data_IF_703531640219
#
_entry.id   IF_703531640219
#
_cell.length_a   1.000
_cell.length_b   1.000
_cell.length_c   1.000
_cell.angle_alpha   90.00
_cell.angle_beta   90.00
_cell.angle_gamma   90.00
#
_symmetry.space_group_name_H-M   'P 1'
#
loop_
_entity.id
_entity.type
_entity.pdbx_description
1 polymer ?
#
# COMPACT_ATOMS: atom_id res chain seq x y z
N UNK A 1 9.33 3.43 -16.33
CA UNK A 1 9.61 2.44 -14.89
C UNK A 1 11.13 2.53 -14.50
N UNK A 2 11.09 2.55 -13.43
CA UNK A 2 12.26 1.91 -12.50
C UNK A 2 11.82 1.12 -11.05
N UNK A 3 13.01 0.53 -10.96
CA UNK A 3 13.13 -0.74 -10.14
C UNK A 3 12.98 0.65 -8.51
N UNK A 4 12.26 0.09 -8.02
CA UNK A 4 12.63 0.66 -6.29
C UNK A 4 13.44 0.32 -4.93
N UNK A 5 14.07 0.22 -4.53
CA UNK A 5 14.51 -0.38 -3.63
C UNK A 5 14.56 0.35 -2.40
N UNK A 6 14.38 -0.40 -1.43
CA UNK A 6 14.47 0.02 0.18
C UNK A 6 15.30 -0.58 1.20
N UNK A 7 16.17 0.30 2.27
CA UNK A 7 16.67 -0.07 3.11
C UNK A 7 15.69 -0.78 4.78
N UNK A 8 14.68 -0.20 3.83
CA UNK A 8 13.47 -1.43 5.47
C UNK A 8 13.03 -2.29 5.10
N UNK A 9 12.97 -3.41 5.64
CA UNK A 9 11.88 -4.35 5.50
C UNK A 9 10.69 -4.08 5.65
N UNK A 10 10.09 -3.19 6.22
CA UNK A 10 9.16 -2.95 6.31
C UNK A 10 8.80 -1.46 6.71
N UNK A 11 7.55 -0.44 6.03
CA UNK A 11 7.32 0.79 6.49
C UNK A 11 5.83 1.15 6.49
N UNK A 12 5.30 1.91 6.74
CA UNK A 12 4.23 2.77 6.78
C UNK A 12 3.94 3.85 5.94
N UNK A 13 3.26 4.72 5.48
CA UNK A 13 2.96 5.81 4.95
C UNK A 13 1.84 6.52 5.04
N UNK A 14 1.68 7.47 5.88
CA UNK A 14 0.52 7.83 5.80
C UNK A 14 0.47 9.50 4.95
N UNK A 15 -0.12 9.52 3.73
CA UNK A 15 -0.23 10.44 2.78
C UNK A 15 -1.45 11.34 2.69
N UNK A 16 -1.39 12.33 2.94
CA UNK A 16 -2.72 13.58 2.97
C UNK A 16 -3.01 14.10 2.07
N UNK A 17 -2.01 14.15 0.66
CA UNK A 17 -2.36 14.87 -0.74
C UNK A 17 -2.67 13.76 -1.61
N UNK A 18 -3.72 14.26 -2.89
CA UNK A 18 -3.20 13.47 -3.74
C UNK A 18 -2.03 12.75 -4.21
N UNK A 19 -1.93 11.42 -4.38
CA UNK A 19 -0.64 10.86 -4.58
C UNK A 19 -0.11 10.54 -6.10
N UNK A 20 0.25 11.43 -6.28
CA UNK A 20 1.17 11.20 -7.51
C UNK A 20 2.64 10.52 -7.72
N UNK A 21 2.83 9.35 -8.24
CA UNK A 21 4.44 8.60 -8.57
C UNK A 21 4.27 7.92 -9.58
N UNK A 22 5.55 7.82 -10.55
CA UNK A 22 5.45 7.40 -11.40
C UNK A 22 6.01 5.90 -11.30
N UNK A 23 5.09 5.25 -12.72
CA UNK A 23 5.45 3.62 -13.07
C UNK A 23 7.26 3.04 -12.48
N UNK A 24 6.91 1.96 -11.20
CA UNK A 24 7.92 1.69 -10.86
C UNK A 24 7.33 -0.27 -10.27
N UNK A 25 8.46 -0.74 -10.33
CA UNK A 25 8.46 -1.89 -9.59
C UNK A 25 9.03 -1.98 -8.08
N UNK A 26 8.74 -2.78 -7.41
CA UNK A 26 9.25 -3.30 -6.37
C UNK A 26 9.33 -4.46 -5.59
N UNK A 27 10.47 -5.25 -4.96
CA UNK A 27 9.91 -6.77 -4.56
C UNK A 27 8.91 -6.68 -3.05
N UNK A 28 8.01 -5.60 -2.55
CA UNK A 28 7.25 -5.84 -1.34
C UNK A 28 5.67 -5.72 -1.52
N UNK A 29 4.86 -6.69 -1.01
CA UNK A 29 3.60 -6.63 -1.18
C UNK A 29 4.01 -4.94 -0.60
N UNK A 30 2.72 -4.17 -1.31
CA UNK A 30 2.08 -2.79 -0.79
C UNK A 30 0.69 -3.41 -0.54
N UNK A 31 0.05 -2.36 0.53
CA UNK A 31 -1.35 -2.48 1.00
C UNK A 31 -1.89 -0.80 1.10
N UNK A 32 -2.48 -0.54 0.12
CA UNK A 32 -3.13 0.97 -0.15
C UNK A 32 -4.35 0.97 0.56
N UNK A 33 -4.40 1.54 1.54
CA UNK A 33 -5.72 1.70 2.09
C UNK A 33 -6.83 3.01 1.96
N UNK A 34 -7.58 3.33 1.15
CA UNK A 34 -8.00 4.79 0.86
C UNK A 34 -9.36 5.19 2.49
N UNK A 35 -8.78 5.72 3.15
CA UNK A 35 -8.81 5.80 4.15
C UNK A 35 -10.21 7.05 4.41
N UNK A 36 -9.64 8.44 2.89
CA UNK A 36 -10.60 9.64 2.72
C UNK A 36 -10.21 10.09 1.55
N UNK A 37 -10.95 9.95 0.81
CA UNK A 37 -11.00 10.36 -0.69
C UNK A 37 -10.64 9.14 -1.81
N UNK A 38 -10.06 9.54 -2.80
CA UNK A 38 -10.08 8.47 -3.77
C UNK A 38 -8.58 8.13 -4.30
N UNK A 39 -7.98 7.69 -4.33
CA UNK A 39 -6.59 7.18 -5.06
C UNK A 39 -7.30 6.44 -6.49
N UNK A 40 -6.00 7.01 -7.50
CA UNK A 40 -6.45 6.23 -8.80
C UNK A 40 -4.81 5.80 -9.24
N UNK A 41 -4.53 4.63 -9.69
CA UNK A 41 -3.58 3.78 -9.69
C UNK A 41 -3.74 2.85 -11.02
N UNK A 42 -2.46 2.50 -11.85
CA UNK A 42 -2.01 1.47 -12.64
C UNK A 42 -1.65 0.31 -11.66
N UNK A 43 -2.22 -1.12 -12.24
CA UNK A 43 -1.65 -2.25 -11.29
C UNK A 43 -1.44 -3.07 -12.71
N UNK A 44 -0.37 -3.55 -12.91
CA UNK A 44 -0.16 -4.54 -13.84
C UNK A 44 -0.35 -3.43 -15.04
N UNK A 45 -1.14 -4.11 -15.97
CA UNK A 45 -1.47 -3.40 -17.22
C UNK A 45 -2.97 -2.32 -17.18
N UNK A 46 -3.82 -2.42 -16.01
CA UNK A 46 -4.68 -1.91 -15.52
C UNK A 46 -4.96 -0.40 -14.67
N UNK A 47 -5.83 0.26 -15.02
CA UNK A 47 -6.18 1.46 -14.17
C UNK A 47 -7.13 0.95 -13.29
N UNK A 48 -7.19 1.62 -11.76
CA UNK A 48 -8.17 1.02 -11.06
C UNK A 48 -8.44 2.61 -9.87
N UNK A 49 -9.72 2.66 -9.47
CA UNK A 49 -10.28 3.84 -8.48
C UNK A 49 -10.46 3.34 -7.34
N UNK A 50 -9.57 3.90 -6.58
CA UNK A 50 -9.81 3.34 -5.31
C UNK A 50 -10.50 4.19 -4.36
N UNK A 51 -11.93 3.73 -3.91
CA UNK A 51 -12.72 4.77 -3.13
C UNK A 51 -12.45 4.38 -1.68
N UNK A 52 -13.31 5.38 -1.25
CA UNK A 52 -13.57 5.37 0.51
C UNK A 52 -13.71 4.31 1.00
N UNK A 53 -12.64 3.51 1.43
CA UNK A 53 -12.74 2.46 2.33
C UNK A 53 -12.52 0.91 2.23
N UNK A 54 -12.30 1.33 0.61
CA UNK A 54 -11.79 -0.18 -0.42
C UNK A 54 -9.93 0.11 0.16
N UNK A 55 -9.25 -1.24 -0.35
CA UNK A 55 -8.23 -1.75 -0.40
C UNK A 55 -7.61 -2.31 -1.40
N UNK A 56 -6.29 -1.44 -2.06
CA UNK A 56 -5.65 -2.28 -3.32
C UNK A 56 -4.60 -3.10 -2.92
N UNK A 57 -4.54 -4.02 -3.38
CA UNK A 57 -3.09 -5.13 -2.93
C UNK A 57 -2.23 -5.07 -3.86
N UNK A 58 -1.01 -4.80 -3.93
CA UNK A 58 0.23 -5.00 -5.43
C UNK A 58 1.31 -5.85 -4.47
N UNK A 59 1.12 -6.98 -5.28
CA UNK A 59 1.73 -8.10 -5.02
C UNK A 59 3.23 -8.03 -5.57
N UNK A 60 4.37 -8.77 -5.00
CA UNK A 60 5.62 -8.33 -5.57
C UNK A 60 6.16 -8.28 -6.90
N UNK A 61 6.87 -7.23 -7.54
CA UNK A 61 7.28 -7.29 -8.62
C UNK A 61 5.97 -6.70 -9.83
N UNK A 62 5.18 -6.61 -9.23
CA UNK A 62 4.27 -6.02 -10.01
C UNK A 62 4.08 -4.42 -10.44
N UNK A 63 4.52 -3.84 -11.75
CA UNK A 63 4.31 -2.72 -12.18
C UNK A 63 3.10 -2.15 -11.45
N UNK A 64 3.13 -0.63 -10.75
CA UNK A 64 1.88 0.29 -10.28
C UNK A 64 2.56 1.67 -10.09
N UNK A 65 2.21 2.25 -10.32
CA UNK A 65 1.64 4.13 -10.72
C UNK A 65 0.87 4.48 -9.41
N UNK A 66 0.97 5.77 -8.98
CA UNK A 66 0.10 6.38 -8.48
C UNK A 66 -0.10 7.67 -9.48
N UNK A 67 -1.47 7.65 -9.89
CA UNK A 67 -1.64 9.20 -10.71
C UNK A 67 -3.24 9.82 -10.80
N UNK A 68 -3.30 9.93 -9.18
CA UNK A 68 -4.68 10.90 -8.84
C UNK A 68 -4.25 12.16 -9.48
N UNK A 69 -5.38 12.44 -9.87
CA UNK A 69 -5.72 13.95 -10.29
C UNK A 69 -5.37 14.89 -8.96
N UNK A 70 -4.70 15.92 -8.79
CA UNK A 70 -4.60 16.88 -7.60
C UNK A 70 -5.99 17.71 -7.39
N UNK A 71 -7.20 17.38 -7.98
CA UNK A 71 -8.18 18.33 -8.28
C UNK A 71 -9.08 17.40 -6.81
N UNK A 72 -8.67 15.62 -7.20
CA UNK A 72 -9.59 15.39 -6.48
C UNK A 72 -9.85 15.96 -4.97
N UNK A 73 -9.02 16.76 -4.61
CA UNK A 73 -8.97 17.09 -3.59
C UNK A 73 -8.67 16.97 -2.05
N UNK A 74 -9.31 16.98 -0.82
CA UNK A 74 -8.60 15.99 0.72
C UNK A 74 -8.51 14.46 0.00
N UNK A 75 -7.39 13.80 0.41
CA UNK A 75 -7.44 12.51 0.68
C UNK A 75 -6.09 11.67 1.78
N UNK A 76 -6.10 10.96 2.18
CA UNK A 76 -5.74 10.50 2.75
C UNK A 76 -5.65 8.82 2.73
N UNK A 77 -4.63 8.19 2.64
CA UNK A 77 -4.06 7.20 2.12
C UNK A 77 -3.20 7.02 3.53
N UNK A 78 -3.26 5.38 3.60
CA UNK A 78 -2.41 4.76 4.89
C UNK A 78 -2.07 3.38 3.55
N UNK A 79 -0.19 3.86 3.68
CA UNK A 79 0.41 2.43 2.37
C UNK A 79 1.41 2.37 3.44
N UNK A 80 1.51 0.60 3.06
CA UNK A 80 2.22 0.29 3.88
C UNK A 80 3.40 -1.58 2.73
N UNK A 81 4.31 -1.13 3.08
CA UNK A 81 5.20 -2.33 2.36
C UNK A 81 5.64 -3.29 3.23
N UNK A 82 5.75 -4.18 3.13
CA UNK A 82 6.46 -5.41 3.48
C UNK A 82 7.01 -6.48 2.78
N UNK A 83 8.37 -6.48 2.91
CA UNK A 83 9.44 -6.89 2.29
C UNK A 83 9.31 -8.91 2.56
N UNK A 84 8.97 -9.95 1.27
CA UNK A 84 7.78 -10.96 1.36
C UNK A 84 8.94 -11.68 2.53
N UNK A 85 10.12 -11.51 2.57
CA UNK A 85 11.07 -12.75 3.16
C UNK A 85 10.20 -12.47 5.40
N UNK A 86 9.94 -11.60 5.82
CA UNK A 86 8.77 -11.33 6.69
C UNK A 86 7.31 -12.22 6.54
N UNK A 87 7.37 -12.75 5.74
CA UNK A 87 6.08 -12.82 5.31
C UNK A 87 6.55 -14.91 4.61
N UNK A 88 7.39 -15.92 5.53
CA UNK A 88 7.93 -16.89 5.09
C UNK A 88 6.80 -17.70 4.67
N UNK A 89 5.99 -17.90 5.25
CA UNK A 89 4.45 -18.93 5.28
C UNK A 89 3.98 -18.62 3.59
N UNK A 90 3.67 -17.37 2.77
CA UNK A 90 3.38 -16.44 2.14
C UNK A 90 3.97 -16.35 1.31
N UNK A 91 5.63 -16.51 0.77
CA UNK A 91 6.23 -16.23 -0.11
C UNK A 91 6.03 -16.91 -1.48
N UNK A 92 6.14 -17.95 -1.36
CA UNK A 92 5.67 -19.21 -2.50
C UNK A 92 4.52 -18.05 -3.46
N UNK A 93 3.29 -18.13 -2.72
CA UNK A 93 2.07 -17.58 -3.30
C UNK A 93 2.15 -15.98 -3.38
N UNK A 94 3.27 -15.13 -3.05
CA UNK A 94 2.72 -13.61 -2.98
C UNK A 94 3.98 -13.52 -3.97
N UNK A 95 5.03 -14.70 -4.40
CA UNK A 95 5.85 -14.15 -6.01
C UNK A 95 5.72 -14.94 -7.11
N UNK A 96 4.77 -15.97 -6.89
CA UNK A 96 4.11 -16.69 -7.78
C UNK A 96 2.70 -16.52 -8.68
N UNK A 97 2.14 -15.90 -7.74
CA UNK A 97 0.91 -15.46 -8.28
C UNK A 97 0.36 -13.75 -8.07
N UNK A 98 -0.57 -13.42 -8.55
CA UNK A 98 -1.01 -12.32 -8.13
C UNK A 98 -2.64 -11.84 -8.43
N UNK A 99 -3.33 -11.31 -8.00
CA UNK A 99 -4.69 -11.48 -7.41
C UNK A 99 -5.42 -10.56 -9.09
N UNK A 100 -6.68 -11.59 -9.35
CA UNK A 100 -7.05 -11.53 -10.43
C UNK A 100 -8.11 -9.54 -10.48
N UNK A 101 -8.08 -9.80 -9.17
CA UNK A 101 -8.45 -8.49 -8.68
C UNK A 101 -8.43 -7.59 -7.28
N UNK A 102 -7.33 -7.10 -7.96
CA UNK A 102 -5.84 -6.03 -6.85
C UNK A 102 -7.00 -5.33 -5.67
N UNK A 103 -7.96 -4.78 -6.05
CA UNK A 103 -9.13 -4.00 -5.29
C UNK A 103 -10.18 -4.82 -4.09
N UNK A 104 -9.82 -4.75 -2.87
CA UNK A 104 -10.72 -5.28 -1.74
C UNK A 104 -12.04 -4.30 -1.64
N UNK A 105 -13.16 -4.49 -2.23
CA UNK A 105 -14.32 -3.52 -1.71
C UNK A 105 -14.65 -3.44 0.03
N UNK A 106 -15.07 -2.60 0.49
CA UNK A 106 -15.18 -2.54 2.07
C UNK A 106 -15.90 -3.34 2.69
N UNK A 107 -17.21 -3.74 1.94
CA UNK A 107 -17.74 -5.25 2.22
C UNK A 107 -16.87 -6.83 2.27
N UNK A 108 -15.58 -6.70 1.86
CA UNK A 108 -14.94 -7.79 1.75
C UNK A 108 -13.88 -7.47 2.71
N UNK A 109 -13.43 -6.91 3.47
CA UNK A 109 -12.81 -6.23 4.58
C UNK A 109 -13.00 -6.81 5.73
N UNK A 110 -12.31 -7.83 6.46
CA UNK A 110 -12.53 -7.90 7.47
C UNK A 110 -11.71 -7.04 8.62
N UNK A 111 -12.88 -7.23 10.09
CA UNK A 111 -12.53 -5.77 10.70
C UNK A 111 -11.23 -5.80 11.64
N UNK A 112 -10.92 -7.22 11.51
CA UNK A 112 -9.65 -7.32 11.83
C UNK A 112 -8.35 -6.52 11.43
N UNK A 113 -8.27 -6.89 10.05
CA UNK A 113 -7.32 -6.09 9.06
C UNK A 113 -7.32 -4.70 9.32
N UNK A 114 -8.88 -3.74 10.05
CA UNK A 114 -8.75 -2.35 9.84
C UNK A 114 -7.90 -2.53 11.42
N UNK A 115 -8.70 -2.88 12.50
CA UNK A 115 -8.13 -2.93 13.67
C UNK A 115 -6.42 -2.92 13.51
N UNK A 116 -5.99 -3.94 13.43
CA UNK A 116 -4.84 -4.34 12.82
C UNK A 116 -4.02 -2.97 12.61
N UNK A 117 -4.19 -2.04 11.08
CA UNK A 117 -3.93 -0.85 10.57
C UNK A 117 -4.32 0.12 11.61
N UNK A 118 -5.03 0.50 12.12
CA UNK A 118 -5.03 1.24 13.27
C UNK A 118 -3.92 1.10 14.18
N UNK A 119 -3.68 0.49 14.86
CA UNK A 119 -2.50 -0.09 15.87
C UNK A 119 -1.87 0.30 15.32
N UNK A 120 -0.99 -0.14 13.89
CA UNK A 120 0.43 -0.12 13.11
C UNK A 120 -0.03 1.33 13.13
N UNK A 121 -0.67 2.43 12.68
CA UNK A 121 -1.07 3.44 11.75
C UNK A 121 -0.57 4.59 13.40
N UNK A 122 -1.73 4.16 14.62
CA UNK A 122 -1.75 4.64 15.78
C UNK A 122 -0.04 4.55 16.57
N UNK A 123 0.53 3.77 16.54
CA UNK A 123 2.14 3.46 16.91
C UNK A 123 3.13 4.39 16.09
N UNK A 124 2.94 4.78 15.00
CA UNK A 124 3.61 5.50 14.43
C UNK A 124 3.25 6.73 14.36
N UNK A 125 3.40 7.83 15.29
CA UNK A 125 3.27 8.50 15.72
C UNK A 125 3.81 9.82 14.37
N UNK A 126 4.45 9.38 13.27
CA UNK A 126 5.34 9.85 12.06
C UNK A 126 4.65 9.46 11.10
N UNK A 127 3.24 9.47 11.02
CA UNK A 127 3.05 9.22 9.71
C UNK A 127 2.90 9.38 8.58
N UNK A 128 3.44 10.54 8.18
CA UNK A 128 3.74 11.33 7.30
C UNK A 128 5.39 10.98 6.67
N UNK A 129 6.29 10.22 7.25
CA UNK A 129 7.12 9.88 7.39
C UNK A 129 7.61 8.88 6.41
N UNK A 130 8.60 8.97 5.25
CA UNK A 130 8.92 7.75 4.09
C UNK A 130 9.21 6.70 5.06
N UNK A 131 10.42 6.55 6.48
CA UNK A 131 10.75 5.52 6.74
C UNK A 131 9.97 5.77 8.36
N UNK A 132 9.60 4.44 8.58
CA UNK A 132 9.19 3.80 9.58
C UNK A 132 10.13 4.45 10.71
N UNK A 133 9.94 4.54 12.07
CA UNK A 133 10.63 4.92 13.12
C UNK A 133 11.42 3.68 13.79
N UNK A 134 12.93 3.13 13.73
CA UNK A 134 13.48 1.71 14.27
C UNK A 134 12.63 1.24 14.87
N UNK A 135 11.37 1.52 16.35
CA UNK A 135 11.26 0.70 16.99
C UNK A 135 9.79 -0.26 16.00
N UNK A 136 9.61 0.58 15.21
CA UNK A 136 8.62 -0.51 14.12
C UNK A 136 9.40 -1.68 13.70
N UNK A 137 10.49 -1.39 13.01
CA UNK A 137 11.29 -2.25 12.61
C UNK A 137 11.96 -3.99 13.37
N UNK A 138 11.53 -3.59 14.31
CA UNK A 138 12.34 -4.28 15.58
C UNK A 138 10.83 -5.63 16.20
N UNK A 139 9.12 -5.58 15.44
CA UNK A 139 8.74 -6.65 15.34
C UNK A 139 9.14 -7.70 14.75
#
# INVERSE_FOLDING_TARGET
>A
MFYESKESSFFIVNETNPLQYPLHVHPYIEVVHAVKGITEMQIGTEKYRIETGEIAVVFPNIPHDYHTPSTIGNTQLHIMNCYVDLLPMLKTQLLGKYPKNPVLHKSQIHEDVLYAEHRLFEASHYGTSHTPPPNLLAF
#
